data_IF_438914377369
#
_entry.id   IF_438914377369
#
_cell.length_a   1.000
_cell.length_b   1.000
_cell.length_c   1.000
_cell.angle_alpha   90.00
_cell.angle_beta   90.00
_cell.angle_gamma   90.00
#
_symmetry.space_group_name_H-M   'P 1'
#
loop_
_entity.id
_entity.type
_entity.pdbx_description
1 polymer ?
#
# COMPACT_ATOMS: atom_id res chain seq x y z
N UNK A 1 -19.53 -6.41 -15.96
CA UNK A 1 -18.63 -5.12 -15.81
C UNK A 1 -17.55 -5.09 -15.05
N UNK A 2 -16.53 -4.79 -16.03
CA UNK A 2 -15.23 -4.47 -15.12
C UNK A 2 -14.89 -3.80 -14.48
N UNK A 3 -14.71 -4.36 -12.82
CA UNK A 3 -14.09 -3.02 -11.81
C UNK A 3 -12.71 -3.18 -11.28
N UNK A 4 -11.90 -1.87 -12.30
CA UNK A 4 -10.96 -1.66 -12.05
C UNK A 4 -10.59 -1.03 -10.96
N UNK A 5 -9.51 -1.02 -10.08
CA UNK A 5 -8.68 -0.36 -9.04
C UNK A 5 -8.86 0.91 -9.27
N UNK A 6 -8.84 1.81 -8.37
CA UNK A 6 -8.50 3.49 -8.27
C UNK A 6 -6.95 3.50 -7.74
N UNK A 7 -5.92 4.41 -8.39
CA UNK A 7 -4.70 4.40 -7.59
C UNK A 7 -5.00 6.09 -7.91
N UNK A 8 -4.25 6.14 -6.30
CA UNK A 8 -4.35 7.42 -6.30
C UNK A 8 -3.10 7.89 -5.57
N UNK A 9 -2.91 9.14 -5.95
CA UNK A 9 -1.45 9.51 -5.58
C UNK A 9 -1.74 11.03 -4.72
N UNK A 10 -1.99 10.67 -3.05
CA UNK A 10 -2.62 11.96 -2.68
C UNK A 10 -1.87 12.06 -1.13
N UNK A 11 -1.45 13.88 -1.50
CA UNK A 11 -0.15 14.32 -0.45
C UNK A 11 -0.91 15.19 0.41
N UNK A 12 -1.86 15.81 0.33
CA UNK A 12 -2.91 16.02 1.11
C UNK A 12 -4.25 16.10 1.23
N UNK A 13 -5.08 16.36 2.27
CA UNK A 13 -6.48 15.83 1.99
C UNK A 13 -7.05 14.70 1.98
N UNK A 14 -6.35 13.67 2.62
CA UNK A 14 -6.53 12.51 2.47
C UNK A 14 -7.95 12.15 3.42
N UNK A 15 -8.45 12.95 4.49
CA UNK A 15 -9.59 12.92 4.94
C UNK A 15 -10.77 13.49 3.85
N UNK A 16 -10.85 14.07 3.23
CA UNK A 16 -11.37 14.66 2.38
C UNK A 16 -12.01 13.79 1.21
N UNK A 17 -10.94 12.91 0.80
CA UNK A 17 -10.73 11.77 -0.19
C UNK A 17 -11.68 10.75 0.17
N UNK A 18 -11.24 10.29 1.96
CA UNK A 18 -11.66 9.60 2.34
C UNK A 18 -13.37 9.18 2.49
N UNK A 19 -13.70 10.72 2.58
CA UNK A 19 -15.17 11.21 3.11
C UNK A 19 -16.35 11.26 1.56
N UNK A 20 -15.56 11.50 0.42
CA UNK A 20 -15.75 11.55 -0.86
C UNK A 20 -15.74 9.96 -1.04
N UNK A 21 -14.90 9.11 -0.95
CA UNK A 21 -15.27 7.46 -1.18
C UNK A 21 -16.25 6.60 -0.33
N UNK A 22 -16.93 7.21 0.99
CA UNK A 22 -17.58 6.66 2.07
C UNK A 22 -19.26 7.66 1.08
N UNK A 23 -18.80 8.80 1.12
CA UNK A 23 -20.21 9.16 0.28
C UNK A 23 -21.09 8.81 -1.07
N UNK A 24 -19.55 8.59 -2.00
CA UNK A 24 -19.93 7.99 -3.12
C UNK A 24 -20.07 6.62 -3.38
N UNK A 25 -20.13 5.73 -2.69
CA UNK A 25 -20.98 4.23 -2.04
C UNK A 25 -19.77 3.36 -2.66
N UNK A 26 -18.03 4.13 -2.72
CA UNK A 26 -17.38 3.29 -3.31
C UNK A 26 -17.21 2.21 -3.33
N UNK A 27 -17.11 0.80 -4.20
CA UNK A 27 -17.16 -0.48 -4.30
C UNK A 27 -15.58 -1.01 -5.01
N UNK A 28 -14.88 -0.15 -5.24
CA UNK A 28 -13.86 -0.49 -6.30
C UNK A 28 -12.66 -0.13 -5.32
N UNK A 29 -11.38 -1.39 -5.27
CA UNK A 29 -10.40 -1.43 -4.43
C UNK A 29 -9.76 0.19 -4.87
N UNK A 30 -9.19 0.55 -3.70
CA UNK A 30 -8.81 1.79 -3.76
C UNK A 30 -7.10 1.49 -3.40
N UNK A 31 -6.19 2.70 -4.02
CA UNK A 31 -4.48 1.98 -3.68
C UNK A 31 -3.92 3.52 -4.00
N UNK A 32 -3.45 4.15 -2.58
CA UNK A 32 -3.12 5.20 -1.92
C UNK A 32 -1.41 5.04 -2.22
N UNK A 33 -0.98 5.57 -3.16
CA UNK A 33 0.50 5.08 -3.58
C UNK A 33 1.11 6.21 -3.20
N UNK A 34 2.52 5.65 -2.97
CA UNK A 34 3.68 6.95 -2.58
C UNK A 34 3.48 7.29 -0.77
N UNK A 35 2.80 6.88 -0.24
CA UNK A 35 2.37 7.05 0.86
C UNK A 35 3.73 7.29 1.93
N UNK A 36 3.23 8.70 2.79
CA UNK A 36 4.35 8.86 3.02
C UNK A 36 4.21 9.87 4.62
N UNK A 37 2.83 9.38 5.34
CA UNK A 37 2.09 9.96 6.43
C UNK A 37 2.14 8.88 7.13
N UNK A 38 1.78 9.32 8.25
CA UNK A 38 1.58 8.33 9.76
C UNK A 38 0.58 7.68 10.13
N UNK A 39 1.61 6.43 10.92
CA UNK A 39 0.59 5.26 11.26
C UNK A 39 -1.30 5.62 11.23
N UNK A 40 -1.44 6.28 12.02
CA UNK A 40 -2.76 6.68 12.33
C UNK A 40 -3.82 6.97 10.97
N UNK A 41 -3.18 8.07 9.75
CA UNK A 41 -3.95 8.09 8.88
C UNK A 41 -4.08 6.29 8.04
N UNK A 42 -2.78 5.73 8.06
CA UNK A 42 -2.42 4.18 7.56
C UNK A 42 -3.26 3.52 8.06
N UNK A 43 -3.97 3.50 9.51
CA UNK A 43 -4.72 2.91 10.10
C UNK A 43 -6.12 3.52 9.61
N UNK A 44 -6.65 4.79 9.20
CA UNK A 44 -8.03 4.86 8.80
C UNK A 44 -8.26 4.58 7.73
N UNK A 45 -6.95 4.06 6.88
CA UNK A 45 -7.18 4.01 5.14
C UNK A 45 -7.39 2.73 5.07
N UNK A 46 -6.65 1.63 5.70
CA UNK A 46 -6.92 0.26 5.69
C UNK A 46 -8.41 0.17 6.64
N UNK A 47 -8.50 0.45 7.45
CA UNK A 47 -9.69 0.23 8.21
C UNK A 47 -10.96 0.76 7.48
N UNK A 48 -10.43 1.61 6.83
CA UNK A 48 -12.13 1.54 5.44
C UNK A 48 -11.70 0.74 4.14
N UNK A 49 -10.76 -0.03 4.61
CA UNK A 49 -10.55 -1.29 3.45
C UNK A 49 -9.76 -0.65 1.74
N UNK A 50 -9.07 0.31 2.36
CA UNK A 50 -8.41 0.56 1.04
C UNK A 50 -6.65 -0.15 1.33
N UNK A 51 -6.11 0.40 0.99
CA UNK A 51 -4.79 -0.45 0.30
C UNK A 51 -3.74 1.22 0.08
N UNK A 52 -2.41 0.69 0.92
CA UNK A 52 -0.94 1.40 0.83
C UNK A 52 -0.13 1.15 0.07
N UNK A 53 -0.02 1.90 -0.47
CA UNK A 53 1.62 1.35 -1.40
C UNK A 53 2.86 2.12 -0.75
N UNK A 54 3.61 1.69 -0.69
CA UNK A 54 5.07 2.40 0.05
C UNK A 54 6.28 1.74 -0.76
N UNK A 55 6.73 3.18 -0.81
CA UNK A 55 8.51 2.88 -1.61
C UNK A 55 9.62 2.92 -0.83
N UNK A 56 10.80 3.91 -1.43
CA UNK A 56 12.08 4.10 -1.20
C UNK A 56 11.76 4.65 0.44
N UNK A 57 11.02 5.23 0.62
CA UNK A 57 10.91 5.91 2.06
C UNK A 57 10.74 4.74 3.50
N UNK A 58 10.30 3.63 3.39
CA UNK A 58 10.35 2.79 4.20
C UNK A 58 12.25 2.71 4.53
N UNK A 59 12.75 3.31 3.69
CA UNK A 59 14.75 3.41 4.62
C UNK A 59 14.18 4.20 5.78
N UNK A 60 13.58 5.15 6.14
CA UNK A 60 13.47 6.29 6.58
C UNK A 60 12.97 5.43 8.76
N UNK A 61 13.83 5.60 9.21
CA UNK A 61 13.06 4.91 10.63
C UNK A 61 12.24 5.52 10.80
N UNK A 62 11.91 6.67 10.72
CA UNK A 62 10.11 7.27 11.10
C UNK A 62 9.37 6.44 10.54
N UNK A 63 9.49 6.35 9.47
CA UNK A 63 8.36 5.14 8.64
C UNK A 63 8.61 3.60 8.67
N UNK A 64 9.11 3.38 9.31
CA UNK A 64 9.27 1.69 9.88
C UNK A 64 8.42 1.45 10.57
N UNK A 65 7.57 1.94 11.87
CA UNK A 65 6.52 1.99 12.24
C UNK A 65 5.13 2.04 11.73
N UNK A 66 5.10 3.34 10.82
CA UNK A 66 4.17 3.33 10.09
C UNK A 66 3.59 1.48 9.18
N UNK A 67 4.96 1.40 8.44
CA UNK A 67 5.16 0.10 7.81
C UNK A 67 4.78 -0.85 8.15
N UNK A 68 4.96 -1.10 9.89
CA UNK A 68 4.37 -1.97 11.25
C UNK A 68 3.38 -2.42 10.98
N UNK A 69 2.61 -0.74 11.40
CA UNK A 69 0.89 -0.94 11.60
C UNK A 69 0.45 -1.04 10.44
N UNK A 70 0.52 -1.27 8.70
CA UNK A 70 -0.69 -1.59 7.82
C UNK A 70 -0.55 -2.96 8.04
N UNK A 71 -1.87 -3.57 7.93
CA UNK A 71 -2.03 -5.20 7.63
C UNK A 71 -1.58 -5.28 6.52
N UNK A 72 -0.58 -6.71 6.48
CA UNK A 72 -0.27 -7.37 5.30
C UNK A 72 -1.05 -7.77 3.84
N UNK A 73 -2.26 -7.66 4.34
CA UNK A 73 -3.19 -7.95 3.06
C UNK A 73 -3.50 -6.91 2.75
N UNK A 74 -3.54 -5.97 3.21
CA UNK A 74 -3.41 -4.20 2.63
C UNK A 74 -2.12 -3.82 2.28
N UNK A 75 -1.02 -4.32 2.06
CA UNK A 75 0.33 -3.55 1.65
C UNK A 75 0.34 -3.70 0.37
N UNK A 76 0.94 -2.47 -0.16
CA UNK A 76 1.75 -2.99 -1.69
C UNK A 76 3.40 -2.31 -1.61
N UNK A 77 4.10 -2.64 -2.55
CA UNK A 77 5.56 -1.66 -2.61
C UNK A 77 5.80 -1.34 -3.96
N UNK A 78 6.58 -0.43 -3.98
CA UNK A 78 6.22 0.32 -4.94
C UNK A 78 7.94 0.78 -5.12
N UNK A 79 8.74 1.33 -6.58
CA UNK A 79 9.40 2.21 -6.71
C UNK A 79 9.12 3.42 -7.85
N UNK A 80 9.24 4.74 -6.76
CA UNK A 80 8.97 6.08 -7.67
C UNK A 80 10.34 6.24 -8.28
N UNK A 81 11.54 6.40 -7.36
CA UNK A 81 12.32 6.84 -7.63
C UNK A 81 13.53 5.82 -8.28
N UNK A 82 14.33 6.21 -9.42
CA UNK A 82 15.46 5.39 -9.99
C UNK A 82 16.51 4.81 -8.96
N UNK A 83 16.57 5.38 -7.89
CA UNK A 83 17.88 5.24 -6.90
C UNK A 83 17.74 4.00 -6.75
N UNK A 84 16.82 3.24 -6.14
CA UNK A 84 16.60 2.38 -5.42
C UNK A 84 15.76 1.17 -6.24
N UNK A 85 16.11 0.15 -6.57
CA UNK A 85 15.80 -1.23 -6.65
C UNK A 85 14.41 -1.87 -6.26
N UNK A 86 13.70 -2.31 -7.03
CA UNK A 86 12.18 -2.94 -5.91
C UNK A 86 13.12 -3.81 -5.59
N UNK A 87 13.62 -4.82 -5.54
CA UNK A 87 14.30 -5.75 -4.80
C UNK A 87 14.88 -5.49 -3.30
N UNK A 88 15.14 -3.94 -3.51
CA UNK A 88 16.24 -3.25 -2.24
C UNK A 88 15.00 -3.00 -1.31
N UNK A 89 13.71 -2.46 -1.87
CA UNK A 89 12.66 -2.12 -1.20
C UNK A 89 12.14 -3.30 -0.61
N UNK A 90 12.07 -4.50 -1.60
CA UNK A 90 11.29 -5.55 -0.66
C UNK A 90 12.40 -6.30 0.79
N UNK A 91 13.83 -5.87 0.76
CA UNK A 91 14.94 -6.26 1.03
C UNK A 91 14.62 -5.43 2.83
N UNK A 92 14.24 -4.35 2.60
CA UNK A 92 14.30 -3.23 3.87
C UNK A 92 12.45 -3.40 4.26
N UNK A 93 11.55 -4.03 3.26
CA UNK A 93 10.39 -3.90 4.56
C UNK A 93 10.79 -5.38 4.85
N UNK A 94 10.97 -6.26 4.32
CA UNK A 94 11.20 -7.77 5.03
C UNK A 94 12.13 -7.88 6.28
N UNK A 95 12.96 -6.93 6.06
CA UNK A 95 13.86 -7.33 7.40
C UNK A 95 12.87 -6.03 8.51
N UNK A 96 12.26 -4.72 8.31
CA UNK A 96 11.27 -3.86 9.21
C UNK A 96 10.36 -5.10 9.61
N UNK A 97 9.75 -6.13 8.71
CA UNK A 97 8.24 -6.71 9.53
C UNK A 97 8.87 -7.86 9.94
N UNK A 98 10.43 -8.56 10.07
CA UNK A 98 10.72 -9.62 10.37
C UNK A 98 10.27 -10.94 9.54
N UNK A 99 9.88 -10.60 8.56
CA UNK A 99 9.98 -12.14 7.68
C UNK A 99 11.02 -12.24 6.40
N UNK A 100 11.26 -12.78 5.95
CA UNK A 100 11.79 -13.44 4.80
C UNK A 100 11.51 -12.48 3.81
N UNK A 101 12.06 -12.06 2.42
CA UNK A 101 11.82 -11.66 1.48
C UNK A 101 10.65 -12.58 0.51
N UNK A 102 11.14 -13.95 0.63
CA UNK A 102 9.69 -15.01 0.07
C UNK A 102 8.57 -14.94 0.77
N UNK A 103 8.58 -14.98 1.80
CA UNK A 103 7.18 -14.79 2.46
C UNK A 103 6.62 -13.41 2.32
N UNK A 104 7.38 -12.62 2.08
CA UNK A 104 6.63 -11.37 1.61
C UNK A 104 5.69 -10.70 0.38
N UNK A 105 7.07 -11.27 -0.40
CA UNK A 105 6.64 -11.55 -2.41
C UNK A 105 5.62 -12.52 -2.21
N UNK A 106 5.28 -14.06 -0.90
CA UNK A 106 4.21 -14.17 -1.75
C UNK A 106 2.62 -13.25 -1.57
N UNK A 107 2.80 -13.05 -0.10
CA UNK A 107 2.11 -12.09 0.37
C UNK A 107 1.65 -10.95 -0.25
N UNK A 108 2.59 -10.16 -1.18
CA UNK A 108 2.12 -9.13 -2.37
C UNK A 108 1.62 -9.93 -3.21
N UNK A 109 1.79 -10.90 -3.93
CA UNK A 109 1.12 -11.36 -5.13
C UNK A 109 -0.01 -11.88 -4.79
N UNK A 110 -0.18 -12.35 -3.54
CA UNK A 110 -1.95 -12.67 -3.29
C UNK A 110 -2.71 -11.25 -2.84
N UNK A 111 -1.96 -10.44 -2.97
CA UNK A 111 -2.80 -8.84 -2.65
C UNK A 111 -3.04 -8.55 -4.26
N UNK A 112 -2.08 -8.36 -5.09
CA UNK A 112 -2.22 -8.35 -6.73
C UNK A 112 -3.37 -8.76 -7.27
N UNK A 113 -3.11 -10.24 -6.72
CA UNK A 113 -4.22 -11.27 -6.78
C UNK A 113 -6.04 -10.87 -6.90
N UNK A 114 -5.98 -10.45 -5.50
CA UNK A 114 -7.02 -9.64 -4.89
C UNK A 114 -7.66 -8.31 -5.75
N UNK A 115 -6.64 -7.69 -5.87
CA UNK A 115 -6.98 -6.19 -6.24
C UNK A 115 -7.03 -6.22 -7.79
N UNK A 116 -6.07 -7.33 -8.59
CA UNK A 116 -6.54 -7.00 -9.99
C UNK A 116 -6.16 -8.59 -10.72
N UNK A 117 -7.91 -9.10 -10.43
CA UNK A 117 -7.84 -10.16 -10.41
C UNK A 117 -7.10 -10.91 -11.50
N UNK A 118 -7.50 -9.73 -12.69
CA UNK A 118 -7.33 -10.37 -14.50
C UNK A 118 -5.56 -10.43 -14.60
N UNK A 119 -4.96 -9.86 -13.95
CA UNK A 119 -3.42 -10.01 -13.86
C UNK A 119 -2.89 -11.22 -14.62
N UNK A 120 -3.40 -12.25 -13.37
CA UNK A 120 -2.98 -13.47 -14.15
C UNK A 120 -3.70 -14.53 -14.83
N UNK A 121 -4.91 -13.98 -14.86
CA UNK A 121 -5.56 -15.21 -16.30
C UNK A 121 -5.28 -15.36 -17.42
#
# INVERSE_FOLDING_TARGET
EIRKPLIIHCVRAFDEVLDILVKEKNSVPVIFHGFNRNARLAAKITGQGHYISMGANIQNESMQPVLQSIPLEKLFLETDTQDLSIELVYTFAAASLDMSTETLQNQLKKNTLTVFPSAFS
#
